data_IF_157126295927
#
_entry.id   IF_157126295927
#
_cell.length_a   1.000
_cell.length_b   1.000
_cell.length_c   1.000
_cell.angle_alpha   90.00
_cell.angle_beta   90.00
_cell.angle_gamma   90.00
#
_symmetry.space_group_name_H-M   'P 1'
#
loop_
_entity.id
_entity.type
_entity.pdbx_description
1 polymer ?
#
# COMPACT_ATOMS: atom_id res chain seq x y z
N UNK A 1 11.67 -19.10 4.16
CA UNK A 1 11.62 -18.07 3.56
C UNK A 1 12.87 -17.18 3.03
N UNK A 2 13.32 -17.02 1.65
CA UNK A 2 14.18 -17.29 0.72
C UNK A 2 14.60 -15.75 0.86
N UNK A 3 15.72 -14.79 0.76
CA UNK A 3 16.28 -13.50 0.72
C UNK A 3 16.00 -12.59 -0.52
N UNK A 4 14.90 -13.15 -1.37
CA UNK A 4 14.73 -12.31 -1.97
C UNK A 4 12.89 -11.87 -2.02
N UNK A 5 12.43 -12.19 -1.08
CA UNK A 5 11.20 -11.59 -0.49
C UNK A 5 11.28 -10.91 0.21
N UNK A 6 12.42 -10.57 1.15
CA UNK A 6 12.99 -9.08 2.12
C UNK A 6 13.58 -8.13 0.85
N UNK A 7 14.07 -8.66 0.27
CA UNK A 7 14.53 -7.35 -0.69
C UNK A 7 13.27 -6.76 -1.75
N UNK A 8 12.56 -7.16 -2.18
CA UNK A 8 11.43 -6.97 -2.91
C UNK A 8 10.06 -6.10 -1.98
N UNK A 9 10.22 -6.65 -0.55
CA UNK A 9 9.26 -5.53 0.80
C UNK A 9 10.24 -4.64 0.74
N UNK A 10 11.47 -4.48 1.12
CA UNK A 10 12.48 -3.05 1.25
C UNK A 10 11.89 -2.11 0.09
N UNK A 11 12.48 -2.34 -0.96
CA UNK A 11 12.34 -1.59 -2.57
C UNK A 11 10.93 -1.39 -2.45
N UNK A 12 9.52 -1.99 -2.25
CA UNK A 12 8.31 -1.22 -1.77
C UNK A 12 8.11 -0.52 -1.01
N UNK A 13 8.84 -0.73 0.12
CA UNK A 13 8.73 0.43 1.27
C UNK A 13 9.62 1.51 1.39
N UNK A 14 10.39 1.80 -0.10
CA UNK A 14 11.18 2.93 -0.05
C UNK A 14 10.50 3.35 -1.06
N UNK A 15 9.58 2.65 -1.76
CA UNK A 15 8.99 3.30 -3.07
C UNK A 15 7.65 4.04 -3.02
N UNK A 16 6.84 3.24 -1.83
CA UNK A 16 5.55 3.85 -1.23
C UNK A 16 6.10 5.16 -0.35
N UNK A 17 7.36 5.11 0.60
CA UNK A 17 7.89 6.74 1.14
C UNK A 17 8.03 7.67 0.19
N UNK A 18 8.45 7.37 -1.08
CA UNK A 18 8.73 8.48 -2.29
C UNK A 18 7.22 9.28 -2.91
N UNK A 19 6.07 8.56 -2.44
CA UNK A 19 4.62 8.57 -3.08
C UNK A 19 4.42 10.36 -2.52
N UNK A 20 3.87 10.79 -3.21
CA UNK A 20 2.81 12.39 -2.76
C UNK A 20 1.43 11.59 -2.58
N UNK A 21 0.82 12.28 -2.08
CA UNK A 21 -0.83 12.06 -1.49
C UNK A 21 -1.59 11.23 -2.06
N UNK A 22 -1.53 11.87 -3.77
CA UNK A 22 -2.52 11.89 -4.57
C UNK A 22 -2.20 10.29 -5.45
N UNK A 23 -1.03 9.99 -5.53
CA UNK A 23 -0.35 8.85 -5.91
C UNK A 23 -0.77 7.57 -5.52
N UNK A 24 -0.65 7.93 -3.59
CA UNK A 24 -1.26 6.99 -2.89
C UNK A 24 -3.02 6.61 -2.64
N UNK A 25 -3.32 7.49 -2.60
CA UNK A 25 -4.73 7.50 -2.81
C UNK A 25 -5.33 6.61 -4.57
N UNK A 26 -4.42 7.17 -5.80
CA UNK A 26 -4.66 6.20 -6.41
C UNK A 26 -4.27 4.91 -6.15
N UNK A 27 -3.13 4.53 -5.78
CA UNK A 27 -2.84 2.99 -6.09
C UNK A 27 -3.96 2.31 -4.92
N UNK A 28 -4.78 2.90 -3.43
CA UNK A 28 -5.56 2.77 -2.58
C UNK A 28 -6.53 2.15 -3.55
N UNK A 29 -7.16 2.78 -4.32
CA UNK A 29 -8.50 2.99 -5.39
C UNK A 29 -8.11 1.57 -6.40
N UNK A 30 -7.35 1.55 -6.83
CA UNK A 30 -6.99 0.54 -7.65
C UNK A 30 -6.02 -0.74 -7.19
N UNK A 31 -6.04 -0.41 -5.90
CA UNK A 31 -5.38 -1.38 -5.33
C UNK A 31 -6.06 -3.15 -5.99
N UNK A 32 -5.15 -4.26 -6.99
CA UNK A 32 -5.76 -5.35 -7.14
C UNK A 32 -5.24 -6.00 -5.93
N UNK A 33 -5.86 -6.35 -5.21
CA UNK A 33 -5.54 -7.51 -4.43
C UNK A 33 -6.34 -8.99 -4.27
N UNK A 34 -6.43 -10.04 -3.22
CA UNK A 34 -7.39 -10.96 -3.25
C UNK A 34 -8.37 -10.52 -2.09
N UNK A 35 -8.41 -9.11 -1.28
CA UNK A 35 -9.24 -8.33 -1.21
C UNK A 35 -9.17 -6.82 -1.53
N UNK A 36 -10.65 -6.35 -1.63
CA UNK A 36 -10.98 -5.29 -1.90
C UNK A 36 -10.28 -3.93 -1.27
N UNK A 37 -9.61 -3.12 -1.46
CA UNK A 37 -10.01 -1.61 -0.20
C UNK A 37 -10.83 -0.91 -0.50
N UNK A 38 -11.61 -1.59 -0.19
CA UNK A 38 -13.31 -0.48 0.03
C UNK A 38 -13.27 0.96 0.86
N UNK A 39 -12.42 1.55 0.26
CA UNK A 39 -11.98 2.99 0.94
C UNK A 39 -12.94 4.33 0.20
N UNK A 40 -13.78 5.12 0.95
CA UNK A 40 -14.60 6.10 -0.18
C UNK A 40 -13.28 7.41 -0.16
N UNK A 41 -13.54 8.12 -1.57
CA UNK A 41 -12.90 8.98 -1.48
C UNK A 41 -12.62 10.08 -0.23
N UNK A 42 -13.59 10.60 0.42
CA UNK A 42 -14.00 11.45 1.45
C UNK A 42 -12.80 10.85 2.41
N UNK A 43 -13.11 9.50 3.19
CA UNK A 43 -12.21 8.73 3.97
C UNK A 43 -10.55 9.07 3.84
N UNK A 44 -10.12 8.73 2.54
CA UNK A 44 -8.77 9.25 2.08
C UNK A 44 -8.56 10.52 1.91
N UNK A 45 -9.44 11.15 2.10
CA UNK A 45 -8.98 12.77 1.86
C UNK A 45 -8.99 13.45 3.21
N UNK A 46 -9.02 12.32 4.10
CA UNK A 46 -8.98 12.73 5.88
C UNK A 46 -7.87 12.32 6.65
N UNK A 47 -7.02 11.51 5.28
CA UNK A 47 -6.26 10.59 6.35
C UNK A 47 -5.21 11.73 6.02
N UNK A 48 -4.10 11.17 7.47
CA UNK A 48 -2.79 11.83 6.65
C UNK A 48 -1.81 11.11 5.82
N UNK A 49 -1.05 11.86 5.06
CA UNK A 49 -0.03 11.13 4.12
C UNK A 49 0.47 9.88 4.77
N UNK A 50 0.76 9.88 5.49
CA UNK A 50 1.46 8.57 6.58
C UNK A 50 0.66 7.67 6.69
N UNK A 51 -0.57 7.91 6.86
CA UNK A 51 -1.82 6.89 7.29
C UNK A 51 -2.03 6.38 5.77
N UNK A 52 -1.92 7.04 4.66
CA UNK A 52 -1.94 6.72 3.25
C UNK A 52 -0.90 5.72 2.87
N UNK A 53 0.26 5.88 3.51
CA UNK A 53 1.48 4.95 3.04
C UNK A 53 1.26 3.63 4.11
N UNK A 54 1.03 3.44 5.36
CA UNK A 54 0.06 2.71 6.25
C UNK A 54 -0.22 1.66 5.67
N UNK A 55 -1.66 2.37 4.78
CA UNK A 55 -2.54 1.40 4.78
C UNK A 55 -2.26 0.28 3.09
N UNK A 56 -0.99 1.23 2.21
CA UNK A 56 -1.08 0.67 1.34
C UNK A 56 0.16 -0.12 1.38
N UNK A 57 0.96 -0.10 2.18
CA UNK A 57 2.01 -0.83 2.49
C UNK A 57 1.20 -2.14 3.37
N UNK A 58 0.63 -1.98 4.03
CA UNK A 58 -0.49 -3.15 4.98
C UNK A 58 -0.69 -4.39 3.72
N UNK A 59 -1.84 -3.14 2.76
CA UNK A 59 -2.55 -4.12 1.86
C UNK A 59 -1.26 -5.18 0.88
N UNK A 60 0.04 -4.51 0.83
CA UNK A 60 1.06 -5.32 -0.19
C UNK A 60 1.60 -6.59 1.02
N UNK A 61 1.77 -6.32 1.89
CA UNK A 61 2.16 -7.33 2.91
C UNK A 61 0.99 -8.25 3.06
N UNK A 62 -0.38 -8.09 2.89
CA UNK A 62 -1.63 -9.00 3.58
C UNK A 62 -1.76 -9.62 1.74
N UNK A 63 -1.16 -8.80 0.62
CA UNK A 63 -1.36 -9.70 -0.46
C UNK A 63 -0.27 -11.14 -0.81
N UNK A 64 1.02 -10.31 0.00
CA UNK A 64 2.11 -11.64 -0.23
C UNK A 64 1.88 -12.50 1.08
N UNK A 65 1.50 -12.70 1.85
CA UNK A 65 1.44 -13.49 2.86
C UNK A 65 0.66 -14.63 2.87
N UNK A 66 -0.01 -15.30 1.32
CA UNK A 66 -0.89 -15.76 1.54
C UNK A 66 -0.91 -16.60 -0.41
N UNK A 67 0.40 -16.16 -0.76
CA UNK A 67 0.90 -16.41 -2.24
C UNK A 67 1.63 -17.46 -1.91
#
# INVERSE_FOLDING_TARGET
MGMASRKHFEQAATSIAALGRSELKRRIKNFRGRFRLDFTEDYLNDLSVDRLRHILLAALINAKAHG
#
